data_IF_818300183676
#
_entry.id   IF_818300183676
#
_cell.length_a   1.000
_cell.length_b   1.000
_cell.length_c   1.000
_cell.angle_alpha   90.00
_cell.angle_beta   90.00
_cell.angle_gamma   90.00
#
_symmetry.space_group_name_H-M   'P 1'
#
loop_
_entity.id
_entity.type
_entity.pdbx_description
1 polymer ?
#
# COMPACT_ATOMS: atom_id res chain seq x y z
N UNK A 1 19.18 -12.09 17.47
CA UNK A 1 20.12 -12.23 15.84
C UNK A 1 19.29 -11.25 14.99
N UNK A 2 19.22 -9.57 15.17
CA UNK A 2 18.14 -9.24 14.90
C UNK A 2 18.91 -8.35 13.44
N UNK A 3 18.70 -8.63 12.38
CA UNK A 3 18.84 -8.38 10.94
C UNK A 3 17.99 -7.28 10.90
N UNK A 4 18.61 -6.56 10.41
CA UNK A 4 18.17 -4.73 9.93
C UNK A 4 17.72 -4.96 8.50
N UNK A 5 16.29 -5.72 8.40
CA UNK A 5 15.71 -5.67 7.00
C UNK A 5 15.06 -4.24 6.54
N UNK A 6 15.47 -3.22 6.63
CA UNK A 6 15.01 -2.01 6.51
C UNK A 6 15.12 -1.62 4.78
N UNK A 7 15.53 -2.05 4.08
CA UNK A 7 15.04 -1.80 2.95
C UNK A 7 14.84 -3.19 1.89
N UNK A 8 15.12 -4.02 1.51
CA UNK A 8 14.27 -4.76 1.42
C UNK A 8 12.82 -5.05 1.02
N UNK A 9 11.85 -4.66 2.11
CA UNK A 9 10.52 -5.03 2.17
C UNK A 9 9.64 -4.10 1.13
N UNK A 10 10.39 -3.07 0.58
CA UNK A 10 9.39 -2.32 -0.15
C UNK A 10 9.45 -2.98 -1.53
N UNK A 11 10.52 -3.01 -2.25
CA UNK A 11 11.06 -3.95 -2.95
C UNK A 11 10.50 -5.32 -3.26
N UNK A 12 10.45 -5.97 -2.11
CA UNK A 12 9.00 -7.10 -2.06
C UNK A 12 7.98 -6.85 -2.06
N UNK A 13 7.69 -5.81 -1.34
CA UNK A 13 6.02 -5.33 -1.35
C UNK A 13 5.43 -4.86 -2.47
N UNK A 14 6.24 -4.03 -3.70
CA UNK A 14 6.33 -3.53 -5.07
C UNK A 14 5.70 -5.17 -5.86
N UNK A 15 6.81 -5.96 -5.76
CA UNK A 15 6.42 -7.00 -6.25
C UNK A 15 5.54 -7.61 -6.25
N UNK A 16 5.25 -8.32 -4.86
CA UNK A 16 3.50 -8.95 -4.74
C UNK A 16 2.34 -8.50 -4.06
N UNK A 17 2.57 -7.07 -4.50
CA UNK A 17 1.11 -6.44 -4.39
C UNK A 17 0.96 -5.64 -6.02
N UNK A 18 1.88 -5.91 -6.80
CA UNK A 18 1.93 -4.84 -8.04
C UNK A 18 1.62 -3.31 -8.31
N UNK A 19 2.50 -2.86 -7.31
CA UNK A 19 3.01 -1.64 -7.20
C UNK A 19 3.48 -0.67 -7.78
N UNK A 20 3.24 0.28 -8.53
CA UNK A 20 4.33 1.44 -8.68
C UNK A 20 5.14 2.19 -7.92
N UNK A 21 5.97 3.20 -8.55
CA UNK A 21 6.58 3.93 -7.91
C UNK A 21 5.56 5.20 -7.07
N UNK A 22 4.81 5.27 -7.73
CA UNK A 22 3.60 6.60 -6.88
C UNK A 22 2.90 5.91 -6.03
N UNK A 23 2.67 4.80 -6.22
CA UNK A 23 1.79 3.64 -5.14
C UNK A 23 2.59 3.73 -3.77
N UNK A 24 3.48 3.48 -3.81
CA UNK A 24 4.33 3.05 -2.71
C UNK A 24 5.24 4.42 -2.05
N UNK A 25 5.66 5.55 -2.84
CA UNK A 25 5.05 7.04 -2.47
C UNK A 25 3.89 7.09 -1.27
N UNK A 26 2.50 7.02 -2.02
CA UNK A 26 1.35 7.16 -1.23
C UNK A 26 1.09 6.27 -0.38
N UNK A 27 1.56 5.35 -0.11
CA UNK A 27 1.89 4.33 0.95
C UNK A 27 2.63 4.80 2.14
N UNK A 28 3.84 5.12 1.62
CA UNK A 28 4.83 5.82 3.01
C UNK A 28 3.97 6.93 3.58
N UNK A 29 3.22 8.16 2.29
CA UNK A 29 3.01 9.28 3.10
C UNK A 29 1.44 9.19 3.82
N UNK A 30 0.59 8.15 3.74
CA UNK A 30 0.19 6.86 4.87
C UNK A 30 0.73 6.71 5.77
N UNK A 31 1.96 6.74 5.72
CA UNK A 31 3.05 5.66 6.94
C UNK A 31 2.54 4.42 7.22
N UNK A 32 2.45 3.88 6.06
CA UNK A 32 2.21 2.12 5.94
C UNK A 32 3.82 1.80 5.59
N UNK A 33 3.72 0.90 6.53
CA UNK A 33 4.66 -0.20 6.17
C UNK A 33 4.50 -2.05 5.09
N UNK A 34 6.00 -1.81 4.70
CA UNK A 34 5.52 -2.87 3.49
C UNK A 34 5.44 -4.13 4.06
N UNK A 35 5.16 -4.54 5.32
CA UNK A 35 5.21 -5.97 5.83
C UNK A 35 3.18 -6.18 5.57
N UNK A 36 2.56 -4.40 6.26
CA UNK A 36 1.57 -4.57 6.25
C UNK A 36 0.86 -4.57 4.99
N UNK A 37 1.84 -4.28 3.51
CA UNK A 37 0.86 -4.01 2.46
C UNK A 37 1.12 -5.78 2.17
N UNK A 38 2.23 -6.77 2.36
CA UNK A 38 2.27 -8.16 2.07
C UNK A 38 1.35 -8.48 2.89
N UNK A 39 0.82 -8.22 4.26
CA UNK A 39 -0.32 -9.10 4.45
C UNK A 39 -1.32 -8.84 3.78
N UNK A 40 -1.78 -7.44 3.69
CA UNK A 40 -3.43 -7.49 2.86
C UNK A 40 -3.46 -7.84 1.78
N UNK A 41 -2.44 -8.64 1.05
CA UNK A 41 -2.52 -9.27 -0.75
C UNK A 41 -3.94 -10.31 0.02
N UNK A 42 -5.03 -10.13 -0.91
CA UNK A 42 -6.31 -10.75 -1.24
C UNK A 42 -5.79 -12.52 -1.32
N UNK A 43 -6.39 -13.34 -0.49
CA UNK A 43 -6.38 -14.62 -0.90
C UNK A 43 -7.44 -14.79 -2.48
N UNK A 44 -7.16 -16.36 -3.42
CA UNK A 44 -8.18 -16.12 -3.99
C UNK A 44 -9.95 -16.55 -3.28
N UNK A 45 -10.20 -16.54 -1.77
CA UNK A 45 -11.00 -16.79 -1.09
C UNK A 45 -11.56 -15.26 -0.66
N UNK A 46 -11.10 -14.38 -0.62
CA UNK A 46 -11.16 -13.29 -0.28
C UNK A 46 -11.36 -12.02 -1.22
N UNK A 47 -12.68 -12.41 -2.11
CA UNK A 47 -12.92 -11.98 -3.31
C UNK A 47 -13.82 -10.41 -3.29
N UNK A 48 -14.59 -10.64 -1.90
CA UNK A 48 -14.91 -9.10 -1.90
C UNK A 48 -13.86 -8.05 -1.16
N UNK A 49 -12.24 -8.67 -1.03
CA UNK A 49 -11.05 -7.31 -0.58
C UNK A 49 -10.44 -6.78 -1.70
N UNK A 50 -10.14 -5.74 -1.66
CA UNK A 50 -9.68 -4.92 -3.25
C UNK A 50 -8.34 -5.26 -3.04
N UNK A 51 -7.84 -4.87 -4.09
CA UNK A 51 -5.90 -5.36 -4.48
C UNK A 51 -5.64 -4.22 -3.71
N UNK A 52 -4.40 -4.65 -2.56
CA UNK A 52 -3.79 -3.73 -2.25
C UNK A 52 -3.54 -2.37 -3.02
N UNK A 53 -3.45 -2.18 -3.95
CA UNK A 53 -3.01 -1.39 -5.26
C UNK A 53 -4.47 -0.01 -4.90
N UNK A 54 -5.63 -0.73 -5.12
CA UNK A 54 -6.68 -0.30 -5.37
C UNK A 54 -7.01 0.45 -3.62
N UNK A 55 -6.88 -0.15 -2.65
CA UNK A 55 -6.82 -0.02 -1.11
C UNK A 55 -5.73 1.34 -1.04
N UNK A 56 -4.79 1.68 -1.54
CA UNK A 56 -4.03 2.70 -1.23
C UNK A 56 -4.00 3.62 -1.64
N UNK A 57 -4.63 3.93 -2.92
CA UNK A 57 -5.05 4.80 -3.81
C UNK A 57 -6.53 5.76 -2.98
N UNK A 58 -7.47 4.80 -2.31
CA UNK A 58 -8.97 5.23 -1.78
C UNK A 58 -8.29 5.90 -0.70
N UNK A 59 -7.11 5.33 0.39
CA UNK A 59 -7.02 5.60 1.55
C UNK A 59 -6.23 6.76 1.33
N UNK A 60 -5.64 7.13 0.49
CA UNK A 60 -4.94 8.38 0.13
C UNK A 60 -5.51 9.46 -0.32
N UNK A 61 -6.60 9.14 -1.07
CA UNK A 61 -7.88 10.32 -1.55
C UNK A 61 -8.84 10.70 -0.16
N UNK A 62 -9.59 9.58 0.36
CA UNK A 62 -9.65 9.75 1.73
C UNK A 62 -8.76 10.74 2.36
N UNK A 63 -7.92 10.50 2.51
CA UNK A 63 -7.00 11.32 3.52
C UNK A 63 -6.14 12.76 2.81
N UNK A 64 -6.01 12.67 1.53
CA UNK A 64 -5.64 13.92 0.84
C UNK A 64 -6.01 14.20 -0.67
N UNK A 65 -7.37 13.56 -0.81
CA UNK A 65 -8.16 14.13 -1.70
C UNK A 65 -9.66 15.07 -1.58
N UNK A 66 -9.96 14.95 -0.14
CA UNK A 66 -10.69 15.92 0.47
C UNK A 66 -10.27 17.83 0.62
N UNK A 67 -8.80 17.36 -0.19
CA UNK A 67 -8.10 18.78 -0.64
C UNK A 67 -9.38 19.07 -2.04
N UNK A 68 -9.77 18.58 -3.08
CA UNK A 68 -9.99 18.15 -4.27
C UNK A 68 -11.30 18.28 -4.47
N UNK A 69 -12.42 17.61 -3.57
CA UNK A 69 -14.02 18.05 -3.70
C UNK A 69 -14.06 19.25 -3.03
N UNK A 70 -13.71 20.54 -3.18
CA UNK A 70 -14.08 21.56 -2.65
C UNK A 70 -14.18 22.61 -4.35
N UNK A 71 -15.63 21.81 -4.61
CA UNK A 71 -16.14 23.29 -5.84
C UNK A 71 -17.53 22.29 -5.76
#
# INVERSE_FOLDING_TARGET
MGKSKKNTGWAEAKKRCRLNQADVRMAKDLGLKPKSLIKNIPSPQQSWKAPVKVWIRELYEDKFGKVLDSE
#
